data_IF_986145845895
#
_entry.id   IF_986145845895
#
_cell.length_a   1.000
_cell.length_b   1.000
_cell.length_c   1.000
_cell.angle_alpha   90.00
_cell.angle_beta   90.00
_cell.angle_gamma   90.00
#
_symmetry.space_group_name_H-M   'P 1'
#
loop_
_entity.id
_entity.type
_entity.pdbx_description
1 polymer ?
#
# COMPACT_ATOMS: atom_id res chain seq x y z
N UNK A 1 -12.20 -19.80 10.65
CA UNK A 1 -10.42 -20.18 10.75
C UNK A 1 -9.83 -19.63 9.66
N UNK A 2 -10.51 -19.98 7.94
CA UNK A 2 -10.17 -19.36 6.91
C UNK A 2 -9.64 -18.36 6.44
N UNK A 3 -10.56 -16.90 7.30
CA UNK A 3 -10.20 -15.44 7.60
C UNK A 3 -8.76 -15.15 8.48
N UNK A 4 -8.61 -15.59 9.20
CA UNK A 4 -7.30 -15.66 10.30
C UNK A 4 -5.67 -16.36 8.99
N UNK A 5 -5.97 -17.49 8.73
CA UNK A 5 -4.81 -17.42 8.01
C UNK A 5 -4.93 -16.85 6.53
N UNK A 6 -6.07 -16.16 6.30
CA UNK A 6 -5.10 -15.45 5.24
C UNK A 6 -5.07 -13.74 5.46
N UNK A 7 -5.23 -13.40 6.63
CA UNK A 7 -4.32 -11.84 7.49
C UNK A 7 -3.11 -12.81 7.71
N UNK A 8 -2.83 -13.79 7.84
CA UNK A 8 -1.11 -14.26 8.70
C UNK A 8 -0.47 -14.32 7.79
N UNK A 9 -1.08 -14.84 6.63
CA UNK A 9 -0.01 -14.92 5.37
C UNK A 9 0.19 -13.38 4.29
N UNK A 10 -1.02 -12.45 4.91
CA UNK A 10 -0.99 -10.98 4.50
C UNK A 10 0.80 -10.30 5.28
N UNK A 11 0.66 -10.63 6.62
CA UNK A 11 1.55 -10.42 7.89
C UNK A 11 3.11 -10.82 7.60
N UNK A 12 3.05 -12.04 7.00
CA UNK A 12 4.36 -13.36 6.46
C UNK A 12 4.75 -12.32 5.45
N UNK A 13 4.18 -12.37 4.29
CA UNK A 13 4.14 -11.50 3.29
C UNK A 13 5.46 -10.21 3.69
N UNK A 14 4.44 -9.21 4.39
CA UNK A 14 4.55 -7.91 4.52
C UNK A 14 6.36 -8.12 5.48
N UNK A 15 6.65 -9.16 6.34
CA UNK A 15 7.78 -9.74 7.21
C UNK A 15 8.72 -10.00 6.49
N UNK A 16 8.25 -10.78 4.99
CA UNK A 16 9.37 -11.12 4.36
C UNK A 16 9.96 -10.18 3.25
N UNK A 17 9.17 -9.05 2.93
CA UNK A 17 9.58 -8.23 2.27
C UNK A 17 10.70 -6.70 3.02
N UNK A 18 10.21 -6.69 4.35
CA UNK A 18 11.18 -6.12 5.64
C UNK A 18 12.67 -6.91 5.26
N UNK A 19 12.67 -7.92 5.38
CA UNK A 19 13.94 -9.30 5.46
C UNK A 19 14.56 -9.04 4.39
N UNK A 20 13.62 -8.69 3.04
CA UNK A 20 14.62 -8.46 1.60
C UNK A 20 15.22 -6.84 1.62
N UNK A 21 14.62 -6.45 2.52
CA UNK A 21 14.32 -4.36 1.96
C UNK A 21 15.74 -3.91 1.59
N UNK A 22 16.98 -4.71 2.27
CA UNK A 22 18.23 -4.19 1.76
C UNK A 22 18.68 -4.92 0.63
N UNK A 23 18.03 -5.94 0.39
CA UNK A 23 18.40 -5.87 -0.98
C UNK A 23 17.64 -5.94 -2.34
N UNK A 24 16.62 -5.18 -1.99
CA UNK A 24 15.72 -4.57 -2.80
C UNK A 24 16.37 -3.35 -3.19
N UNK A 25 16.86 -2.42 -2.24
CA UNK A 25 17.12 -0.83 -2.39
C UNK A 25 18.54 -1.36 -3.04
N UNK A 26 19.20 -2.31 -3.08
CA UNK A 26 20.76 -3.01 -3.73
C UNK A 26 20.33 -2.73 -5.02
N UNK A 27 19.07 -3.15 -5.71
CA UNK A 27 18.64 -3.51 -6.98
C UNK A 27 17.45 -2.58 -7.88
N UNK A 28 16.95 -1.25 -7.34
CA UNK A 28 16.38 -0.85 -7.45
C UNK A 28 16.22 0.78 -6.90
N UNK A 29 15.89 1.72 -7.64
CA UNK A 29 15.61 2.79 -7.05
C UNK A 29 14.33 3.27 -5.84
N UNK A 30 14.17 3.88 -4.90
CA UNK A 30 12.97 4.20 -4.06
C UNK A 30 12.03 4.82 -4.81
N UNK A 31 11.85 5.21 -6.09
CA UNK A 31 10.81 5.81 -7.14
C UNK A 31 10.81 4.28 -7.82
N UNK A 32 11.00 3.56 -8.07
CA UNK A 32 10.94 2.32 -8.66
C UNK A 32 10.24 1.15 -7.83
N UNK A 33 10.55 1.15 -6.32
CA UNK A 33 9.83 0.25 -5.48
C UNK A 33 8.80 0.89 -4.93
N UNK A 34 8.92 2.16 -4.76
CA UNK A 34 7.02 2.85 -5.03
C UNK A 34 6.12 2.87 -5.80
N UNK A 35 6.86 2.95 -6.93
CA UNK A 35 5.34 2.87 -8.04
C UNK A 35 5.26 0.81 -8.14
N UNK A 36 6.15 0.24 -8.16
CA UNK A 36 5.88 -1.14 -8.68
C UNK A 36 4.79 -1.39 -6.98
N UNK A 37 4.77 -0.92 -5.66
CA UNK A 37 4.55 -1.29 -4.33
C UNK A 37 2.76 -0.57 -4.71
N UNK A 38 2.52 0.43 -5.63
CA UNK A 38 1.42 1.12 -5.91
C UNK A 38 1.12 0.09 -7.34
N UNK A 39 1.44 -0.09 -7.80
CA UNK A 39 0.83 -1.16 -8.88
C UNK A 39 0.61 -2.47 -9.33
N UNK A 40 1.09 -2.73 -7.66
CA UNK A 40 0.84 -4.53 -7.09
C UNK A 40 -0.13 -4.15 -6.30
N UNK A 41 -0.30 -3.01 -5.19
CA UNK A 41 -1.83 -2.42 -4.59
C UNK A 41 -2.86 -2.28 -5.92
N UNK A 42 -2.72 -1.57 -6.61
CA UNK A 42 -4.34 -0.98 -7.58
C UNK A 42 -4.37 -2.58 -7.64
N UNK A 43 -3.59 -4.08 -8.52
CA UNK A 43 -3.91 -5.20 -8.61
C UNK A 43 -4.52 -5.79 -7.44
N UNK A 44 -4.06 -5.64 -6.16
CA UNK A 44 -4.42 -6.18 -5.06
C UNK A 44 -6.09 -6.19 -5.08
N UNK A 45 -6.27 -4.51 -4.79
CA UNK A 45 -7.50 -4.11 -4.39
C UNK A 45 -8.54 -4.47 -5.95
N UNK A 46 -8.56 -5.05 -7.50
CA UNK A 46 -8.71 -5.60 -8.05
C UNK A 46 -9.06 -7.38 -8.29
N UNK A 47 -8.34 -7.48 -7.49
CA UNK A 47 -8.36 -9.28 -7.09
C UNK A 47 -9.55 -9.50 -5.92
N UNK A 48 -9.10 -8.95 -4.96
CA UNK A 48 -9.93 -9.03 -3.49
C UNK A 48 -11.58 -9.55 -4.46
N UNK A 49 -12.24 -8.57 -5.15
CA UNK A 49 -13.79 -8.46 -5.12
C UNK A 49 -14.00 -9.93 -6.41
N UNK A 50 -13.05 -10.04 -7.36
CA UNK A 50 -12.77 -10.74 -8.34
C UNK A 50 -12.32 -12.22 -7.86
N UNK A 51 -12.14 -12.51 -6.41
CA UNK A 51 -12.01 -13.83 -6.18
C UNK A 51 -12.78 -14.20 -4.76
N UNK A 52 -13.65 -13.86 -4.87
CA UNK A 52 -14.57 -13.91 -3.07
C UNK A 52 -14.85 -15.60 -3.20
N UNK A 53 -15.30 -16.01 -4.55
CA UNK A 53 -15.66 -17.97 -4.19
C UNK A 53 -13.88 -18.64 -4.79
N UNK A 54 -13.01 -18.00 -4.98
CA UNK A 54 -11.04 -18.36 -4.66
C UNK A 54 -10.35 -18.37 -3.87
N UNK A 55 -10.49 -19.19 -2.91
CA UNK A 55 -9.49 -19.24 -1.73
C UNK A 55 -8.22 -19.11 -2.36
N UNK A 56 -7.32 -19.71 -3.33
CA UNK A 56 -6.47 -19.59 -4.14
C UNK A 56 -6.38 -17.87 -4.84
N UNK A 57 -6.95 -17.09 -5.20
CA UNK A 57 -7.18 -16.08 -5.59
C UNK A 57 -7.29 -14.90 -4.61
N UNK A 58 -8.17 -15.13 -3.59
CA UNK A 58 -7.48 -14.85 -1.95
C UNK A 58 -6.38 -14.86 -1.41
N UNK A 59 -5.69 -15.66 -1.30
CA UNK A 59 -4.20 -16.33 -1.21
C UNK A 59 -3.14 -15.34 -1.61
N UNK A 60 -3.88 -15.10 -3.13
CA UNK A 60 -2.55 -14.27 -4.24
C UNK A 60 -2.68 -12.89 -3.77
N UNK A 61 -3.99 -12.56 -3.18
CA UNK A 61 -4.44 -10.96 -2.97
C UNK A 61 -3.59 -10.97 -1.60
N UNK A 62 -3.77 -11.63 -1.15
CA UNK A 62 -2.87 -11.66 0.58
C UNK A 62 -1.22 -11.52 0.47
N UNK A 63 -1.05 -12.46 -0.27
CA UNK A 63 0.56 -11.95 -0.79
C UNK A 63 1.29 -10.82 -1.14
N UNK A 64 0.09 -10.46 -2.00
CA UNK A 64 0.24 -8.03 -2.45
C UNK A 64 0.55 -7.46 -1.60
N UNK A 65 -0.65 -7.89 0.00
CA UNK A 65 -0.65 -7.01 1.29
C UNK A 65 0.70 -6.47 1.54
N UNK A 66 1.65 -7.05 1.23
CA UNK A 66 3.63 -6.52 1.29
C UNK A 66 3.52 -5.61 0.60
N UNK A 67 3.00 -5.26 -0.47
CA UNK A 67 3.45 -3.95 -1.28
C UNK A 67 2.06 -2.88 -0.93
N UNK A 68 1.18 -3.01 -0.55
CA UNK A 68 0.48 -2.13 0.12
C UNK A 68 0.83 -1.44 1.18
N UNK A 69 1.52 -1.80 2.71
CA UNK A 69 2.39 -1.36 3.47
C UNK A 69 3.62 -1.70 3.28
N UNK A 70 4.38 -3.09 3.86
CA UNK A 70 5.33 -2.75 3.96
C UNK A 70 6.82 -2.30 2.81
N UNK A 71 6.20 -2.54 1.82
CA UNK A 71 7.07 -1.98 0.52
C UNK A 71 6.99 -0.47 0.29
N UNK A 72 5.53 -0.12 0.17
CA UNK A 72 5.15 1.29 0.50
C UNK A 72 5.80 2.28 1.41
N UNK A 73 5.81 1.97 2.57
CA UNK A 73 5.92 2.45 3.43
C UNK A 73 7.29 2.67 3.61
N UNK A 74 8.24 1.19 3.34
CA UNK A 74 9.77 1.41 3.34
C UNK A 74 10.63 2.72 2.18
N UNK A 75 10.06 2.24 0.83
CA UNK A 75 10.00 3.19 -0.14
C UNK A 75 9.90 5.13 0.71
N UNK A 76 8.90 5.64 0.88
CA UNK A 76 7.95 6.41 1.65
C UNK A 76 9.13 6.83 2.63
N UNK A 77 9.49 6.84 3.52
CA UNK A 77 10.74 6.31 4.38
C UNK A 77 11.90 6.91 4.31
N UNK A 78 12.17 5.86 3.00
CA UNK A 78 13.52 6.05 2.21
C UNK A 78 13.68 7.74 1.60
N UNK A 79 12.91 7.77 0.98
CA UNK A 79 12.65 9.37 0.25
C UNK A 79 12.23 9.99 0.99
N UNK A 80 11.66 10.48 1.71
CA UNK A 80 11.18 10.88 3.34
C UNK A 80 12.72 12.09 3.43
N UNK A 81 13.65 10.30 4.18
CA UNK A 81 14.65 10.82 4.73
C UNK A 81 15.56 10.94 3.58
N UNK A 82 15.91 11.13 2.70
CA UNK A 82 16.52 11.91 1.37
C UNK A 82 16.40 13.72 1.68
N UNK A 83 14.84 13.44 1.49
CA UNK A 83 13.99 14.78 0.87
C UNK A 83 14.58 15.88 2.15
N UNK A 84 14.60 15.08 3.80
CA UNK A 84 14.41 16.16 4.56
C UNK A 84 15.84 15.68 5.74
N UNK A 85 16.74 16.42 5.88
CA UNK A 85 17.83 16.48 6.66
C UNK A 85 17.66 17.21 7.37
N UNK A 86 19.03 17.15 8.11
CA UNK A 86 19.38 17.39 9.83
C UNK A 86 18.06 17.80 10.66
N UNK A 87 17.66 18.77 11.18
CA UNK A 87 16.98 19.75 11.72
C UNK A 87 15.20 19.51 11.07
N UNK A 88 15.58 18.89 10.13
CA UNK A 88 13.88 18.56 9.86
C UNK A 88 13.39 17.68 9.26
N UNK A 89 14.54 16.30 9.35
CA UNK A 89 14.06 15.14 9.70
C UNK A 89 12.81 14.90 10.52
N UNK A 90 12.96 15.05 11.06
CA UNK A 90 11.34 15.01 12.29
C UNK A 90 10.48 15.69 11.67
N UNK A 91 10.12 16.93 11.44
CA UNK A 91 8.96 17.23 10.32
C UNK A 91 8.93 16.41 8.79
N UNK A 92 9.78 16.35 8.27
CA UNK A 92 9.37 15.54 7.63
C UNK A 92 8.58 13.57 7.57
N UNK A 93 8.72 13.28 9.00
CA UNK A 93 8.27 11.99 9.51
C UNK A 93 7.10 12.48 10.01
N UNK A 94 6.89 13.67 10.77
CA UNK A 94 5.58 14.22 11.13
C UNK A 94 4.80 14.39 9.63
N UNK A 95 4.76 14.89 8.81
CA UNK A 95 4.46 15.47 7.11
C UNK A 95 3.81 13.77 7.33
N UNK A 96 4.82 13.13 7.18
CA UNK A 96 4.54 11.42 6.25
C UNK A 96 3.29 10.45 7.17
N UNK A 97 3.69 10.61 8.71
CA UNK A 97 2.81 10.14 9.32
C UNK A 97 1.17 10.73 9.60
N UNK A 98 1.48 11.66 9.50
CA UNK A 98 -0.23 12.43 9.66
C UNK A 98 -0.78 12.63 8.39
N UNK A 99 -0.38 13.21 7.10
CA UNK A 99 -0.58 12.49 6.07
C UNK A 99 -1.13 11.57 5.24
N UNK A 100 -0.22 10.22 5.44
CA UNK A 100 -0.51 9.15 5.66
C UNK A 100 -1.20 8.26 6.69
N UNK A 101 -0.93 7.95 7.29
CA UNK A 101 -1.76 7.48 8.72
C UNK A 101 -3.01 8.11 9.21
N UNK A 102 -2.78 9.79 9.40
CA UNK A 102 -3.24 10.41 10.18
C UNK A 102 -4.99 10.81 9.57
N UNK A 103 -5.05 11.67 8.46
CA UNK A 103 -5.35 12.39 7.34
C UNK A 103 -6.25 11.41 5.95
N UNK A 104 -4.97 10.36 5.76
CA UNK A 104 -5.24 9.87 4.68
C UNK A 104 -5.89 8.12 5.15
N UNK A 105 -5.36 7.75 6.62
CA UNK A 105 -6.13 6.54 7.30
C UNK A 105 -8.11 7.07 7.20
N UNK A 106 -7.99 8.07 8.19
CA UNK A 106 -9.15 8.44 8.41
C UNK A 106 -10.48 8.57 7.70
N UNK A 107 -10.35 9.40 6.03
CA UNK A 107 -10.38 9.83 5.25
C UNK A 107 -10.96 8.66 3.88
N UNK A 108 -9.44 7.38 3.95
CA UNK A 108 -10.05 6.02 3.30
C UNK A 108 -10.75 4.80 4.02
N UNK A 109 -10.80 5.36 5.44
CA UNK A 109 -11.28 4.15 6.08
C UNK A 109 -13.46 5.03 5.75
N UNK A 110 -13.41 6.12 6.24
CA UNK A 110 -14.74 6.91 6.00
C UNK A 110 -15.03 6.59 4.52
N UNK A 111 -14.70 6.77 3.72
CA UNK A 111 -15.06 6.69 2.46
C UNK A 111 -15.32 5.26 1.68
N UNK A 112 -14.19 4.11 2.11
CA UNK A 112 -14.10 3.16 1.74
C UNK A 112 -15.69 2.39 3.04
N UNK A 113 -15.82 2.62 3.75
CA UNK A 113 -16.81 2.21 4.95
C UNK A 113 -18.56 2.72 4.17
N UNK A 114 -18.25 3.87 3.77
CA UNK A 114 -19.67 4.61 3.76
C UNK A 114 -19.89 4.03 1.79
N UNK A 115 -19.09 4.04 1.04
CA UNK A 115 -19.21 3.52 -0.28
C UNK A 115 -19.36 1.78 0.10
N UNK A 116 -18.94 1.03 0.66
CA UNK A 116 -19.62 -0.37 1.41
C UNK A 116 -21.04 -0.35 2.19
N UNK A 117 -21.43 0.63 2.61
CA UNK A 117 -22.73 0.57 3.34
C UNK A 117 -23.61 1.11 2.26
N UNK A 118 -23.70 1.85 1.61
CA UNK A 118 -24.92 2.27 0.58
C UNK A 118 -24.45 2.12 -1.16
N UNK A 119 -23.40 1.44 -1.49
CA UNK A 119 -23.07 0.94 -2.88
C UNK A 119 -22.69 -0.55 -3.01
N UNK A 120 -22.26 -1.31 -1.67
CA UNK A 120 -21.78 -2.43 -1.46
C UNK A 120 -20.36 -2.72 -1.59
N UNK A 121 -19.26 -3.82 -1.47
CA UNK A 121 -18.00 -4.35 -1.47
C UNK A 121 -17.25 -3.86 -2.56
N UNK A 122 -17.56 -3.94 -3.90
CA UNK A 122 -17.05 -4.08 -5.36
C UNK A 122 -17.35 -2.79 -5.49
N UNK A 123 -17.91 -1.47 -4.94
CA UNK A 123 -17.77 0.09 -5.27
C UNK A 123 -16.65 0.64 -4.75
N UNK A 124 -16.37 -0.08 -3.10
CA UNK A 124 -15.45 -0.01 -2.39
C UNK A 124 -14.10 -0.16 -3.01
N UNK A 125 -13.84 -1.16 -3.07
CA UNK A 125 -12.91 -1.78 -3.45
C UNK A 125 -12.36 -1.39 -5.44
N UNK A 126 -13.27 -1.09 -6.04
CA UNK A 126 -13.35 -0.38 -7.26
C UNK A 126 -12.59 1.41 -6.67
N UNK A 127 -13.59 2.08 -5.83
CA UNK A 127 -13.10 3.47 -5.37
C UNK A 127 -11.14 3.47 -4.77
N UNK A 128 -11.08 1.95 -4.29
CA UNK A 128 -9.66 2.18 -3.68
C UNK A 128 -8.68 1.88 -5.09
N UNK A 129 -9.34 1.31 -5.92
CA UNK A 129 -7.88 0.77 -7.33
C UNK A 129 -7.71 1.92 -7.65
N UNK A 130 -9.16 3.25 -8.37
CA UNK A 130 -9.08 4.41 -8.77
C UNK A 130 -8.25 4.78 -8.04
N UNK A 131 -8.12 5.23 -6.35
CA UNK A 131 -7.44 6.47 -5.53
C UNK A 131 -5.83 5.64 -5.86
N UNK A 132 -5.86 4.38 -5.91
CA UNK A 132 -4.46 4.22 -6.04
C UNK A 132 -3.72 4.03 -7.00
N UNK A 133 -4.47 4.16 -8.19
CA UNK A 133 -3.63 4.15 -9.59
C UNK A 133 -3.58 5.26 -9.99
N UNK A 134 -4.45 6.93 -9.47
CA UNK A 134 -4.54 8.41 -9.20
C UNK A 134 -2.72 8.22 -8.44
N UNK A 135 -2.73 7.55 -7.26
CA UNK A 135 -1.59 7.50 -6.20
C UNK A 135 -0.36 7.32 -7.48
N UNK A 136 -0.17 6.42 -8.23
CA UNK A 136 0.93 5.65 -8.95
C UNK A 136 0.87 6.81 -10.12
N UNK A 137 0.06 7.57 -10.68
CA UNK A 137 0.59 8.62 -12.01
C UNK A 137 1.20 9.67 -11.06
N UNK A 138 0.71 10.39 -9.79
CA UNK A 138 0.98 11.43 -9.35
C UNK A 138 2.67 11.03 -8.95
N UNK A 139 3.27 9.93 -8.02
CA UNK A 139 4.42 9.69 -8.09
C UNK A 139 5.40 9.14 -9.11
N UNK A 140 4.87 8.49 -10.33
CA UNK A 140 5.74 8.37 -11.51
C UNK A 140 5.96 9.80 -12.05
N UNK A 141 5.22 10.70 -12.27
CA UNK A 141 5.11 12.58 -12.35
C UNK A 141 6.13 13.19 -11.45
N UNK A 142 6.00 12.85 -10.31
CA UNK A 142 6.08 13.98 -9.21
C UNK A 142 7.60 13.54 -8.22
N UNK A 143 7.86 12.00 -7.81
CA UNK A 143 8.95 11.46 -7.50
C UNK A 143 10.25 11.55 -8.31
N UNK A 144 11.40 11.86 -7.98
CA UNK A 144 12.71 11.93 -8.51
C UNK A 144 13.22 10.88 -8.30
#
# INVERSE_FOLDING_TARGET
TAIAWLWTIGVLAEIGVFLWMRKLFSKATAKNLLLLSLALTALRWVLIPLSVESEIGLFFAQLLHAASYGLFHAAAIYLIDESFTGRNKSRGQAVYASSSHGLGGALGLLLAGFAWYNFGAEVAFVISAIAVTIAFFIAYKWVK
#
